data_IF_534737806431
#
_entry.id   IF_534737806431
#
_cell.length_a   1.000
_cell.length_b   1.000
_cell.length_c   1.000
_cell.angle_alpha   90.00
_cell.angle_beta   90.00
_cell.angle_gamma   90.00
#
_symmetry.space_group_name_H-M   'P 1'
#
loop_
_entity.id
_entity.type
_entity.pdbx_description
1 polymer ?
#
# COMPACT_ATOMS: atom_id res chain seq x y z
N UNK A 1 15.97 2.06 -29.92
CA UNK A 1 16.58 3.38 -30.31
C UNK A 1 18.01 3.44 -29.19
N UNK A 2 18.52 4.51 -29.50
CA UNK A 2 19.78 4.72 -28.79
C UNK A 2 19.68 5.65 -27.47
N UNK A 3 18.61 5.77 -26.99
CA UNK A 3 18.79 6.46 -25.53
C UNK A 3 19.71 5.56 -24.13
N UNK A 4 20.46 6.61 -23.29
CA UNK A 4 21.03 6.22 -22.36
C UNK A 4 22.58 5.91 -22.96
N UNK A 5 22.97 6.57 -24.16
CA UNK A 5 24.42 6.39 -24.89
C UNK A 5 25.00 7.51 -25.67
N UNK A 6 25.97 7.58 -25.66
CA UNK A 6 26.69 8.53 -26.66
C UNK A 6 26.37 9.06 -28.04
N UNK A 7 25.37 8.20 -28.63
CA UNK A 7 24.89 7.78 -29.70
C UNK A 7 23.89 9.33 -29.66
N UNK A 8 23.17 9.81 -28.87
CA UNK A 8 22.15 10.50 -28.65
C UNK A 8 22.55 11.77 -28.63
N UNK A 9 24.30 11.99 -28.44
CA UNK A 9 24.82 13.50 -28.85
C UNK A 9 24.44 14.46 -29.47
N UNK A 10 24.06 14.32 -30.76
CA UNK A 10 23.56 15.31 -32.00
C UNK A 10 22.27 15.68 -31.65
N UNK A 11 21.28 15.06 -30.60
CA UNK A 11 19.85 15.90 -30.32
C UNK A 11 20.33 16.65 -29.37
N UNK A 12 21.15 16.59 -28.29
CA UNK A 12 21.03 17.44 -27.28
C UNK A 12 21.27 18.98 -27.27
N UNK A 13 21.39 19.50 -28.32
CA UNK A 13 21.81 20.91 -28.37
C UNK A 13 20.21 21.60 -28.33
N UNK A 14 19.55 20.64 -29.68
CA UNK A 14 18.17 21.14 -29.79
C UNK A 14 17.06 20.81 -28.46
N UNK A 15 17.16 19.55 -27.95
CA UNK A 15 16.67 19.12 -26.86
C UNK A 15 16.88 20.30 -25.67
N UNK A 16 18.15 20.30 -25.31
CA UNK A 16 18.94 21.73 -24.51
C UNK A 16 17.83 22.94 -24.33
N UNK A 17 18.12 23.64 -25.64
CA UNK A 17 17.45 24.89 -26.33
C UNK A 17 15.44 24.18 -25.67
N UNK A 18 15.23 23.98 -26.18
CA UNK A 18 13.62 23.21 -25.92
C UNK A 18 13.17 23.35 -24.04
N UNK A 19 14.32 22.25 -23.50
CA UNK A 19 13.82 22.41 -21.93
C UNK A 19 14.44 23.47 -21.24
N UNK A 20 14.95 24.14 -21.63
CA UNK A 20 15.88 25.54 -21.04
C UNK A 20 14.32 26.45 -20.83
N UNK A 21 13.62 26.50 -22.11
CA UNK A 21 12.01 26.82 -21.75
C UNK A 21 11.04 26.50 -20.48
N UNK A 22 11.31 25.21 -19.59
CA UNK A 22 10.70 24.81 -18.97
C UNK A 22 10.84 25.25 -18.01
N UNK A 23 9.93 25.72 -16.63
CA UNK A 23 10.64 25.86 -15.50
C UNK A 23 10.13 25.14 -14.72
N UNK A 24 11.44 24.16 -14.19
CA UNK A 24 11.14 23.15 -13.09
C UNK A 24 11.05 23.30 -12.15
N UNK A 25 9.49 22.51 -11.79
CA UNK A 25 9.55 22.93 -10.04
C UNK A 25 9.97 21.85 -8.86
N UNK A 26 10.15 22.36 -7.85
CA UNK A 26 10.94 21.01 -6.58
C UNK A 26 9.51 20.31 -6.93
N UNK A 27 10.10 18.54 -6.83
CA UNK A 27 9.03 17.82 -6.54
C UNK A 27 8.66 17.50 -5.15
N UNK A 28 7.05 17.05 -5.31
CA UNK A 28 6.28 17.34 -4.15
C UNK A 28 6.61 15.94 -3.31
N UNK A 29 6.88 14.73 -4.09
CA UNK A 29 7.21 13.60 -3.71
C UNK A 29 8.61 13.22 -3.50
N UNK A 30 9.00 12.39 -2.91
CA UNK A 30 10.87 11.83 -3.00
C UNK A 30 11.44 11.42 -4.66
N UNK A 31 12.12 12.11 -4.91
CA UNK A 31 12.80 11.82 -6.83
C UNK A 31 13.90 11.22 -6.68
N UNK A 32 13.94 10.02 -7.39
CA UNK A 32 15.67 9.66 -7.64
C UNK A 32 16.32 9.72 -9.27
N UNK A 33 17.07 10.07 -8.74
CA UNK A 33 17.98 10.32 -10.30
C UNK A 33 18.54 8.97 -11.21
N UNK A 34 17.73 8.82 -12.13
CA UNK A 34 18.55 7.30 -12.78
C UNK A 34 19.98 7.64 -13.38
N UNK A 35 20.55 9.04 -12.90
CA UNK A 35 21.91 9.59 -13.48
C UNK A 35 22.79 8.63 -12.27
N UNK A 36 22.59 9.49 -11.03
CA UNK A 36 23.26 9.03 -9.68
C UNK A 36 23.02 8.07 -8.34
N UNK A 37 21.79 7.54 -9.01
CA UNK A 37 21.05 6.31 -8.14
C UNK A 37 20.75 7.23 -7.09
N UNK A 38 20.45 8.40 -6.37
CA UNK A 38 20.27 9.30 -5.19
C UNK A 38 19.33 9.90 -5.57
N UNK A 39 18.49 10.44 -4.19
CA UNK A 39 17.70 11.55 -4.13
C UNK A 39 18.40 12.90 -4.80
N UNK A 40 17.02 13.34 -5.36
CA UNK A 40 17.80 14.36 -6.50
C UNK A 40 17.16 15.94 -5.25
N UNK A 41 18.34 16.44 -5.58
CA UNK A 41 17.85 17.80 -4.68
C UNK A 41 16.95 18.99 -6.12
N UNK A 42 16.04 20.06 -5.22
CA UNK A 42 15.34 20.53 -6.36
C UNK A 42 16.10 21.30 -7.35
N UNK A 43 17.64 21.87 -6.78
CA UNK A 43 18.35 23.14 -7.45
C UNK A 43 19.05 22.13 -8.81
N UNK A 44 19.17 20.65 -9.11
CA UNK A 44 19.55 19.52 -9.63
C UNK A 44 18.91 19.28 -10.68
N UNK A 45 17.56 19.46 -10.61
CA UNK A 45 16.66 19.67 -11.64
C UNK A 45 16.37 20.71 -12.63
N UNK A 46 17.36 20.35 -13.79
CA UNK A 46 18.07 21.51 -14.67
C UNK A 46 18.28 20.63 -16.34
N UNK A 47 17.39 21.70 -17.12
CA UNK A 47 17.88 21.39 -18.88
C UNK A 47 19.39 20.60 -19.01
N UNK A 48 20.51 20.71 -18.19
CA UNK A 48 21.25 20.27 -18.53
C UNK A 48 21.13 18.88 -17.48
N UNK A 49 20.96 18.59 -16.29
CA UNK A 49 20.38 16.97 -15.71
C UNK A 49 19.75 16.20 -17.14
N UNK A 50 19.03 17.08 -17.80
CA UNK A 50 18.60 16.24 -18.42
C UNK A 50 18.99 15.63 -20.23
N UNK A 51 19.20 16.56 -20.09
CA UNK A 51 20.86 16.28 -20.97
C UNK A 51 21.68 15.14 -20.69
N UNK A 52 22.37 15.10 -19.47
CA UNK A 52 22.68 14.33 -18.74
C UNK A 52 22.18 12.90 -18.66
N UNK A 53 21.01 12.83 -18.32
CA UNK A 53 20.02 12.07 -18.32
C UNK A 53 19.87 10.83 -19.83
N UNK A 54 19.65 11.48 -20.80
CA UNK A 54 19.32 11.34 -22.26
C UNK A 54 21.00 10.26 -22.27
N UNK A 55 21.94 10.83 -22.19
CA UNK A 55 23.42 10.55 -22.36
C UNK A 55 23.99 9.66 -21.22
N UNK A 56 23.66 9.48 -20.13
CA UNK A 56 24.03 8.27 -19.18
C UNK A 56 23.47 7.35 -18.98
N UNK A 57 24.03 6.17 -18.84
CA UNK A 57 23.48 4.55 -18.73
C UNK A 57 22.70 5.22 -17.22
N UNK A 58 21.66 4.10 -17.16
CA UNK A 58 20.13 4.30 -16.53
C UNK A 58 21.05 3.12 -15.27
N UNK A 59 21.28 4.07 -14.00
CA UNK A 59 21.84 3.58 -12.70
C UNK A 59 20.43 3.15 -11.91
N UNK A 60 19.52 2.23 -12.30
CA UNK A 60 18.18 1.73 -11.69
C UNK A 60 18.36 0.78 -10.58
N UNK A 61 19.66 -0.22 -10.52
CA UNK A 61 20.19 -1.02 -9.21
C UNK A 61 20.96 0.44 -8.02
N UNK A 62 21.40 0.88 -8.07
CA UNK A 62 21.57 2.36 -7.41
C UNK A 62 20.46 2.81 -7.06
N UNK A 63 19.68 3.44 -7.78
CA UNK A 63 18.32 3.91 -7.00
C UNK A 63 17.20 2.83 -6.32
N UNK A 64 17.13 1.15 -7.03
CA UNK A 64 16.47 0.74 -5.98
C UNK A 64 17.09 0.14 -4.70
N UNK A 65 18.75 0.37 -4.32
CA UNK A 65 19.29 0.50 -3.51
C UNK A 65 19.38 1.52 -2.28
N UNK A 66 18.97 2.46 -2.98
CA UNK A 66 18.99 3.93 -2.20
C UNK A 66 17.36 3.70 -1.37
N UNK A 67 16.23 3.09 -2.13
CA UNK A 67 14.81 2.87 -1.47
C UNK A 67 14.69 2.10 -0.91
N UNK A 68 15.74 1.06 -0.80
CA UNK A 68 15.93 -0.35 0.36
C UNK A 68 16.21 0.57 1.53
N UNK A 69 17.55 1.32 1.07
CA UNK A 69 17.93 1.81 2.68
C UNK A 69 17.34 3.04 3.18
N UNK A 70 16.08 3.36 2.81
CA UNK A 70 15.15 4.92 3.04
C UNK A 70 13.95 3.85 3.66
N UNK A 71 14.06 2.25 4.01
CA UNK A 71 12.97 1.84 4.39
C UNK A 71 12.02 1.59 3.92
N UNK A 72 11.79 1.84 2.43
CA UNK A 72 10.63 1.33 1.44
C UNK A 72 10.42 -0.38 1.39
N UNK A 73 9.59 -0.99 1.80
CA UNK A 73 9.04 -2.13 1.92
C UNK A 73 8.17 -2.96 0.56
N UNK A 74 7.84 -1.64 -0.08
CA UNK A 74 6.39 -1.99 -1.51
C UNK A 74 6.61 -1.43 -2.17
N UNK A 75 7.23 -1.61 -3.33
CA UNK A 75 7.42 -1.29 -4.86
C UNK A 75 6.84 -1.47 -5.73
N UNK A 76 6.23 -0.37 -5.90
CA UNK A 76 5.01 -0.53 -7.14
C UNK A 76 5.55 -0.37 -8.48
N UNK A 77 5.36 -0.91 -9.70
CA UNK A 77 5.47 -0.50 -10.90
C UNK A 77 3.99 -0.16 -11.51
N UNK A 78 4.26 1.22 -12.34
CA UNK A 78 3.05 1.35 -12.84
C UNK A 78 3.57 1.64 -14.25
N UNK A 79 2.58 0.70 -14.86
CA UNK A 79 3.52 0.33 -16.05
C UNK A 79 2.66 -0.53 -16.86
N UNK A 80 2.89 -0.41 -18.41
CA UNK A 80 2.09 -1.59 -19.15
C UNK A 80 2.55 -3.30 -18.81
N UNK A 81 3.65 -3.20 -18.17
CA UNK A 81 4.49 -4.22 -17.81
C UNK A 81 5.26 -4.44 -16.24
N UNK A 82 5.87 -5.75 -15.78
CA UNK A 82 6.45 -6.09 -14.55
C UNK A 82 7.66 -6.07 -15.19
N UNK A 83 8.70 -5.44 -15.98
CA UNK A 83 9.88 -5.39 -16.34
C UNK A 83 11.09 -4.56 -15.31
N UNK A 84 10.54 -3.46 -14.61
CA UNK A 84 11.24 -2.70 -13.41
C UNK A 84 11.30 -3.82 -12.06
N UNK A 85 9.87 -4.00 -11.72
CA UNK A 85 9.66 -5.04 -10.85
C UNK A 85 10.72 -6.18 -10.70
N UNK A 86 10.85 -7.35 -12.25
CA UNK A 86 11.75 -7.98 -12.10
C UNK A 86 13.39 -7.79 -11.81
N UNK A 87 13.18 -6.63 -12.62
CA UNK A 87 15.13 -6.14 -11.81
C UNK A 87 14.77 -5.66 -10.22
N UNK A 88 13.85 -4.78 -10.11
CA UNK A 88 14.39 -4.50 -8.55
C UNK A 88 14.22 -5.93 -7.52
N UNK A 89 13.53 -6.94 -7.87
CA UNK A 89 13.64 -7.93 -7.43
C UNK A 89 14.91 -8.59 -7.16
N UNK A 90 15.84 -8.40 -8.32
CA UNK A 90 17.14 -8.85 -8.26
C UNK A 90 18.15 -8.20 -7.18
N UNK A 91 18.32 -6.99 -6.86
CA UNK A 91 18.72 -6.21 -6.66
C UNK A 91 18.15 -5.84 -5.12
N UNK A 92 17.17 -5.75 -4.12
CA UNK A 92 16.62 -6.07 -3.04
C UNK A 92 17.34 -6.74 -2.40
N UNK A 93 17.47 -6.99 -1.08
CA UNK A 93 17.98 -7.98 -0.13
C UNK A 93 17.24 -7.74 1.10
N UNK A 94 15.78 -7.31 1.02
CA UNK A 94 14.93 -7.87 2.46
C UNK A 94 14.04 -8.77 1.93
N UNK A 95 14.28 -9.77 3.12
CA UNK A 95 12.80 -10.60 2.30
C UNK A 95 11.18 -10.51 2.44
N UNK A 96 10.90 -9.71 3.29
CA UNK A 96 9.74 -8.96 3.38
C UNK A 96 9.44 -8.18 2.19
N UNK A 97 10.15 -7.58 1.32
CA UNK A 97 9.44 -6.94 0.46
C UNK A 97 8.81 -7.15 -0.63
N UNK A 98 7.58 -6.33 -0.45
CA UNK A 98 6.32 -6.43 -1.71
C UNK A 98 6.68 -5.65 -3.22
N UNK A 99 5.99 -6.99 -3.76
CA UNK A 99 6.23 -5.96 -5.10
C UNK A 99 4.62 -6.46 -6.22
N UNK A 100 4.51 -5.06 -6.66
CA UNK A 100 2.82 -4.95 -7.33
C UNK A 100 3.35 -4.03 -8.52
N UNK A 101 2.69 -5.07 -9.89
CA UNK A 101 2.57 -4.50 -11.32
C UNK A 101 1.68 -3.78 -10.97
N UNK A 102 1.28 -2.80 -11.39
CA UNK A 102 -0.22 -2.50 -12.01
C UNK A 102 -1.16 -3.17 -13.16
N UNK A 103 -0.23 -3.52 -14.87
CA UNK A 103 -0.66 -4.22 -15.54
C UNK A 103 0.23 -5.17 -15.54
N UNK A 104 0.17 -6.22 -16.59
CA UNK A 104 0.58 -7.39 -17.11
C UNK A 104 0.59 -7.55 -18.78
N UNK A 105 1.75 -7.91 -19.45
CA UNK A 105 1.58 -8.38 -20.90
C UNK A 105 0.98 -9.92 -21.30
N UNK A 106 0.49 -9.82 -20.41
CA UNK A 106 -0.04 -11.52 -20.34
C UNK A 106 -1.01 -11.17 -21.67
N UNK A 107 -1.54 -11.49 -22.54
CA UNK A 107 -2.62 -11.23 -23.76
C UNK A 107 -3.96 -12.35 -22.92
N UNK A 108 -3.93 -12.79 -22.23
CA UNK A 108 -4.68 -13.34 -21.42
C UNK A 108 -5.42 -12.70 -19.98
N UNK A 109 -4.66 -11.57 -19.81
CA UNK A 109 -4.96 -10.94 -18.48
C UNK A 109 -5.70 -9.77 -18.86
N UNK A 110 -6.41 -9.23 -18.12
CA UNK A 110 -7.88 -8.45 -18.27
C UNK A 110 -6.99 -6.89 -17.72
N UNK A 111 -6.94 -5.94 -17.81
CA UNK A 111 -5.75 -5.16 -17.88
C UNK A 111 -6.91 -4.57 -16.20
N UNK A 112 -8.36 -4.30 -16.18
CA UNK A 112 -9.05 -3.68 -15.11
C UNK A 112 -8.32 -5.08 -14.02
N UNK A 113 -8.69 -6.40 -14.18
CA UNK A 113 -8.40 -7.46 -13.15
C UNK A 113 -6.99 -7.38 -12.39
N UNK A 114 -5.92 -6.94 -13.44
CA UNK A 114 -4.91 -6.60 -13.28
C UNK A 114 -4.38 -5.12 -11.89
N UNK A 115 -5.13 -4.31 -12.50
CA UNK A 115 -5.37 -2.92 -11.55
C UNK A 115 -5.92 -2.93 -10.42
N UNK A 116 -7.43 -4.18 -10.33
CA UNK A 116 -7.86 -4.52 -9.56
C UNK A 116 -7.23 -5.00 -7.91
N UNK A 117 -6.46 -6.32 -8.54
CA UNK A 117 -5.67 -6.89 -7.83
C UNK A 117 -4.72 -6.19 -7.42
N UNK A 118 -3.68 -5.19 -7.88
CA UNK A 118 -2.89 -4.21 -7.66
C UNK A 118 -3.16 -3.32 -6.23
N UNK A 119 -4.36 -3.19 -6.75
CA UNK A 119 -5.23 -2.19 -5.48
C UNK A 119 -5.22 -3.21 -4.35
N UNK A 120 -6.10 -4.16 -4.43
CA UNK A 120 -6.34 -5.48 -3.37
C UNK A 120 -4.62 -5.54 -2.57
N UNK A 121 -4.04 -6.15 -3.30
CA UNK A 121 -2.43 -5.99 -2.94
C UNK A 121 -1.45 -5.45 -1.91
N UNK A 122 -2.04 -3.89 -2.24
CA UNK A 122 -1.46 -2.52 -1.44
C UNK A 122 -2.35 -2.29 -0.64
N UNK A 123 -3.64 -2.28 -0.84
CA UNK A 123 -4.70 -2.77 0.57
C UNK A 123 -3.95 -3.66 1.55
N UNK A 124 -3.92 -4.63 1.30
CA UNK A 124 -3.61 -6.07 2.39
C UNK A 124 -2.51 -5.51 3.13
N UNK A 125 -1.65 -5.06 2.53
CA UNK A 125 -0.28 -4.63 3.01
C UNK A 125 -0.33 -3.17 3.97
N UNK A 126 -1.73 -2.49 4.22
CA UNK A 126 -1.76 -1.42 4.77
C UNK A 126 -1.71 -0.12 4.10
N UNK A 127 -1.92 -0.62 2.86
CA UNK A 127 -1.69 0.74 2.07
C UNK A 127 -3.46 1.80 2.46
N UNK A 128 -3.20 2.50 2.52
CA UNK A 128 -4.20 3.67 2.27
C UNK A 128 -4.78 3.40 0.60
N UNK A 129 -6.56 2.77 0.47
CA UNK A 129 -6.89 3.47 -0.81
C UNK A 129 -8.46 3.96 -0.52
N UNK A 130 -8.43 4.96 -1.14
CA UNK A 130 -9.42 6.51 -1.55
C UNK A 130 -10.70 5.57 -2.01
N UNK A 131 -11.50 5.00 -1.30
CA UNK A 131 -12.61 3.98 -1.54
C UNK A 131 -13.62 5.06 -2.38
N UNK A 132 -13.77 5.99 -1.88
CA UNK A 132 -14.63 7.10 -1.96
C UNK A 132 -14.80 7.87 -3.57
N UNK A 133 -13.24 7.80 -3.73
CA UNK A 133 -12.83 8.06 -5.30
C UNK A 133 -12.40 7.11 -6.09
N UNK A 134 -12.75 5.78 -5.77
CA UNK A 134 -12.43 4.77 -6.86
C UNK A 134 -13.53 4.24 -6.97
N UNK A 135 -15.05 4.79 -6.26
CA UNK A 135 -16.09 4.22 -6.24
C UNK A 135 -17.20 5.62 -7.07
N UNK A 136 -16.37 6.83 -7.07
CA UNK A 136 -17.65 7.86 -7.82
C UNK A 136 -17.75 7.44 -9.08
N UNK A 137 -17.12 7.08 -9.94
CA UNK A 137 -17.48 6.75 -11.43
C UNK A 137 -18.54 5.45 -11.77
N UNK A 138 -19.16 4.97 -10.19
CA UNK A 138 -19.95 3.87 -10.65
C UNK A 138 -21.47 4.29 -9.41
N UNK A 139 -22.63 4.40 -9.69
CA UNK A 139 -23.90 4.56 -9.38
C UNK A 139 -24.49 3.53 -8.78
N UNK A 140 -23.61 3.01 -7.50
CA UNK A 140 -23.33 1.76 -5.98
C UNK A 140 -24.63 2.62 -5.24
N UNK A 141 -25.38 1.38 -5.38
CA UNK A 141 -26.22 1.60 -3.99
C UNK A 141 -26.09 0.62 -2.73
N UNK A 142 -26.15 1.25 -1.41
CA UNK A 142 -26.27 0.27 -0.77
C UNK A 142 -26.89 -0.94 -0.31
N UNK A 143 -26.54 -2.12 0.04
CA UNK A 143 -27.48 -3.29 -0.07
C UNK A 143 -27.07 -4.00 1.21
N UNK A 144 -28.23 -4.25 1.92
CA UNK A 144 -27.75 -5.27 3.22
C UNK A 144 -27.33 -5.93 3.10
N UNK A 145 -26.16 -7.23 3.48
CA UNK A 145 -25.83 -8.44 3.45
C UNK A 145 -26.23 -8.91 4.81
N UNK A 146 -26.23 -10.20 4.57
CA UNK A 146 -26.02 -11.45 5.83
C UNK A 146 -25.30 -11.12 6.74
N UNK A 147 -25.55 -11.16 7.96
CA UNK A 147 -24.45 -10.84 8.87
C UNK A 147 -23.45 -12.40 9.45
N UNK A 148 -22.63 -11.49 10.33
CA UNK A 148 -21.46 -12.89 10.92
C UNK A 148 -22.47 -14.22 11.18
N UNK A 149 -21.80 -15.43 9.90
CA UNK A 149 -22.83 -16.57 10.62
C UNK A 149 -22.30 -17.37 11.88
N UNK A 150 -22.35 -16.63 13.23
CA UNK A 150 -21.88 -17.16 14.38
C UNK A 150 -21.87 -18.40 14.69
N UNK A 151 -20.76 -19.48 15.36
CA UNK A 151 -20.91 -20.38 15.64
C UNK A 151 -21.70 -19.91 16.47
N UNK A 152 -22.69 -21.23 17.00
CA UNK A 152 -23.71 -21.22 17.65
C UNK A 152 -23.10 -22.36 18.79
N UNK A 153 -22.78 -22.45 20.10
CA UNK A 153 -22.69 -23.08 21.23
C UNK A 153 -23.36 -23.01 22.53
N UNK A 154 -23.90 -24.12 22.99
CA UNK A 154 -25.27 -23.97 24.10
C UNK A 154 -23.90 -23.54 25.57
N UNK A 155 -24.00 -22.48 25.83
CA UNK A 155 -23.28 -21.91 27.02
C UNK A 155 -24.73 -21.81 28.10
N UNK A 156 -25.46 -22.86 28.10
CA UNK A 156 -26.77 -23.14 29.22
C UNK A 156 -25.99 -23.74 29.93
N UNK A 157 -26.23 -23.28 31.68
CA UNK A 157 -25.70 -24.31 33.39
C UNK A 157 -26.17 -25.90 32.78
N UNK A 158 -25.45 -26.58 32.64
CA UNK A 158 -25.53 -27.94 32.93
C UNK A 158 -26.47 -28.21 34.02
N UNK A 159 -27.82 -28.94 33.64
CA UNK A 159 -28.65 -28.93 35.11
C UNK A 159 -28.11 -29.62 36.02
N UNK A 160 -27.58 -29.11 37.11
CA UNK A 160 -27.14 -30.14 38.57
C UNK A 160 -28.16 -30.98 38.58
N UNK A 161 -27.55 -31.88 38.64
CA UNK A 161 -28.79 -33.08 39.36
C UNK A 161 -29.53 -32.92 40.78
N UNK A 162 -30.80 -32.17 40.23
CA UNK A 162 -31.61 -31.72 41.41
C UNK A 162 -32.59 -32.94 41.92
N UNK A 163 -31.87 -33.95 42.09
CA UNK A 163 -33.47 -34.85 41.82
C UNK A 163 -33.41 -35.16 43.88
N UNK A 164 -33.06 -34.06 44.51
CA UNK A 164 -33.36 -33.91 45.85
C UNK A 164 -33.29 -33.02 46.26
N UNK A 165 -33.74 -31.58 45.69
CA UNK A 165 -34.08 -30.18 46.21
C UNK A 165 -35.54 -30.39 46.43
N UNK A 166 -35.83 -30.62 47.78
CA UNK A 166 -36.89 -30.30 48.87
C UNK A 166 -37.20 -28.71 47.57
N UNK A 167 -38.53 -28.47 47.59
CA UNK A 167 -39.60 -27.66 46.99
C UNK A 167 -39.69 -26.03 47.47
N UNK A 168 -39.22 -26.10 49.13
CA UNK A 168 -38.72 -25.14 49.53
C UNK A 168 -38.07 -24.40 49.25
N UNK A 169 -36.47 -25.04 48.69
CA UNK A 169 -35.61 -24.48 48.46
C UNK A 169 -35.71 -24.03 46.87
N UNK A 170 -36.54 -23.72 46.47
CA UNK A 170 -36.71 -22.70 45.23
C UNK A 170 -37.55 -21.90 44.99
N UNK A 171 -38.05 -21.68 46.83
CA UNK A 171 -38.94 -20.10 46.96
C UNK A 171 -38.00 -19.12 47.79
N UNK A 172 -37.88 -18.16 47.12
CA UNK A 172 -36.58 -16.67 47.86
C UNK A 172 -37.67 -15.70 47.88
N UNK A 173 -37.28 -15.76 49.55
CA UNK A 173 -37.93 -14.09 49.94
C UNK A 173 -36.75 -13.39 50.53
N UNK A 174 -37.62 -11.75 49.75
CA UNK A 174 -36.60 -10.91 49.73
C UNK A 174 -36.74 -10.56 51.40
N UNK A 175 -35.22 -10.29 51.76
CA UNK A 175 -35.52 -9.45 53.18
C UNK A 175 -34.34 -8.43 53.26
N UNK A 176 -35.26 -7.35 53.78
CA UNK A 176 -34.25 -5.55 53.85
C UNK A 176 -33.57 -6.14 55.10
N UNK A 177 -31.88 -5.87 55.01
CA UNK A 177 -31.30 -5.90 55.77
C UNK A 177 -30.84 -4.49 55.96
N UNK A 178 -30.63 -3.84 57.42
CA UNK A 178 -30.25 -2.11 57.61
C UNK A 178 -29.06 -2.32 57.79
N UNK A 179 -28.10 -2.20 56.92
CA UNK A 179 -26.61 -2.31 56.86
C UNK A 179 -25.85 -0.69 57.42
N UNK A 180 -25.60 -0.93 58.89
CA UNK A 180 -24.78 0.10 59.47
C UNK A 180 -23.97 0.65 58.66
N UNK A 181 -23.77 1.94 58.32
CA UNK A 181 -23.02 2.97 58.00
C UNK A 181 -22.14 3.41 59.02
N UNK A 182 -20.65 2.52 58.33
CA UNK A 182 -19.78 3.08 59.21
C UNK A 182 -19.30 4.50 58.34
N UNK A 183 -19.56 5.53 59.69
CA UNK A 183 -19.25 6.71 59.92
C UNK A 183 -17.67 6.81 59.88
N UNK A 184 -17.25 6.74 58.54
CA UNK A 184 -15.94 7.08 58.69
C UNK A 184 -15.42 9.34 59.83
N UNK A 185 -14.67 8.83 60.26
CA UNK A 185 -14.27 10.39 61.09
C UNK A 185 -13.80 11.27 61.12
#
# INVERSE_FOLDING_TARGET
>A
HAFHSKLMQPMCDEFKAIASKIEFKAPQIKLLSNVTGNFIKVNQITSDYWVEHILSTVNFAGCVKTIEQSGCDIYQELGPDSTLIRLAQQSVTASEAQFVASLSRDINANDWSSILTAVGQLYAQGVDVDWEEYDKPYLRQKVLLPTYPFQRERYWVKDVNTHNASIDKWFYDIKWQKKNTISTP
#
